data_IF_114094018012
#
_entry.id   IF_114094018012
#
_cell.length_a   1.000
_cell.length_b   1.000
_cell.length_c   1.000
_cell.angle_alpha   90.00
_cell.angle_beta   90.00
_cell.angle_gamma   90.00
#
_symmetry.space_group_name_H-M   'P 1'
#
loop_
_entity.id
_entity.type
_entity.pdbx_description
1 polymer ?
#
# COMPACT_ATOMS: atom_id res chain seq x y z
N UNK A 1 15.31 18.42 -12.88
CA UNK A 1 13.73 18.95 -12.54
C UNK A 1 13.03 17.72 -12.03
N UNK A 2 13.52 17.31 -10.86
CA UNK A 2 12.51 16.02 -9.92
C UNK A 2 11.35 16.58 -9.34
N UNK A 3 10.41 16.27 -10.04
CA UNK A 3 9.28 16.67 -10.51
C UNK A 3 8.16 15.94 -10.08
N UNK A 4 8.33 14.43 -10.21
CA UNK A 4 7.20 13.54 -9.51
C UNK A 4 7.03 13.05 -8.98
N UNK A 5 8.09 13.05 -7.75
CA UNK A 5 8.13 12.59 -6.31
C UNK A 5 7.67 13.56 -5.46
N UNK A 6 7.81 15.27 -5.35
CA UNK A 6 6.79 16.18 -5.02
C UNK A 6 5.58 16.39 -5.26
N UNK A 7 5.70 16.36 -6.35
CA UNK A 7 3.98 16.15 -6.88
C UNK A 7 3.07 15.23 -6.45
N UNK A 8 3.31 13.84 -5.81
CA UNK A 8 2.51 12.64 -5.49
C UNK A 8 2.89 12.99 -3.64
N UNK A 9 3.89 13.57 -3.30
CA UNK A 9 3.71 13.73 -2.03
C UNK A 9 3.02 14.70 -1.48
N UNK A 10 2.78 16.01 -2.39
CA UNK A 10 1.93 16.90 -2.14
C UNK A 10 0.22 16.85 -2.60
N UNK A 11 -0.08 15.67 -3.76
CA UNK A 11 -1.30 15.54 -3.78
C UNK A 11 -2.07 14.56 -2.68
N UNK A 12 -1.14 13.63 -1.82
CA UNK A 12 -1.36 12.51 -0.85
C UNK A 12 -1.56 13.72 0.94
N UNK A 13 -0.84 14.62 0.28
CA UNK A 13 -1.07 15.87 1.64
C UNK A 13 -1.83 16.45 1.42
N UNK A 14 -2.56 16.81 0.19
CA UNK A 14 -3.80 18.05 -0.19
C UNK A 14 -5.00 17.07 -0.20
N UNK A 15 -4.77 15.78 -0.21
CA UNK A 15 -6.69 14.95 -0.20
C UNK A 15 -6.73 14.99 1.22
N UNK A 16 -7.18 15.83 1.71
CA UNK A 16 -7.37 15.62 3.31
C UNK A 16 -9.23 14.83 3.17
N UNK A 17 -9.39 14.19 3.06
CA UNK A 17 -10.29 12.90 2.82
C UNK A 17 -10.54 11.62 3.18
N UNK A 18 -9.38 11.37 3.99
CA UNK A 18 -9.54 9.78 4.47
C UNK A 18 -8.79 9.87 6.12
N UNK A 19 -9.69 10.00 7.01
CA UNK A 19 -9.41 9.90 8.55
C UNK A 19 -9.71 8.63 9.25
N UNK A 20 -10.53 7.53 8.60
CA UNK A 20 -10.43 6.39 9.61
C UNK A 20 -11.14 5.47 7.66
N UNK A 21 -11.25 4.33 8.03
CA UNK A 21 -11.70 3.00 6.77
C UNK A 21 -11.35 1.78 7.25
N UNK A 22 -12.15 0.88 6.98
CA UNK A 22 -11.21 -0.49 6.90
C UNK A 22 -11.84 -0.98 5.75
N UNK A 23 -10.84 -2.31 5.37
CA UNK A 23 -10.98 -2.82 4.34
C UNK A 23 -10.16 -4.01 4.47
N UNK A 24 -10.69 -5.16 3.30
CA UNK A 24 -10.63 -6.53 3.15
C UNK A 24 -9.66 -6.76 1.69
N UNK A 25 -8.65 -7.35 2.05
CA UNK A 25 -7.71 -7.20 0.75
C UNK A 25 -7.01 -8.48 0.36
N UNK A 26 -6.88 -8.67 -0.88
CA UNK A 26 -5.76 -9.96 -0.96
C UNK A 26 -4.05 -9.78 -0.49
N UNK A 27 -3.66 -10.39 0.76
CA UNK A 27 -2.67 -10.54 1.26
C UNK A 27 -1.74 -10.15 -0.41
N UNK A 28 -0.27 -9.18 -0.44
CA UNK A 28 0.20 -9.43 -1.31
C UNK A 28 1.70 -10.20 -0.86
N UNK A 29 1.88 -10.46 -0.08
CA UNK A 29 3.27 -10.92 0.43
C UNK A 29 3.20 -12.47 0.74
N UNK A 30 2.05 -13.19 0.27
CA UNK A 30 1.57 -14.93 -0.36
C UNK A 30 1.60 -15.10 -1.00
N UNK A 31 1.45 -15.93 -2.09
CA UNK A 31 0.68 -16.52 -3.13
C UNK A 31 -0.27 -18.00 -2.54
N UNK A 32 -1.71 -17.71 -3.07
CA UNK A 32 -2.36 -19.00 -2.79
C UNK A 32 -3.10 -18.93 -1.53
N UNK A 33 -3.46 -17.94 -1.06
CA UNK A 33 -4.53 -17.30 0.00
C UNK A 33 -6.18 -16.84 -0.09
N UNK A 34 -6.87 -16.92 0.57
CA UNK A 34 -8.19 -16.36 -0.25
C UNK A 34 -8.48 -15.08 -0.51
N UNK A 35 -9.38 -14.71 -1.42
CA UNK A 35 -9.29 -13.18 -1.82
C UNK A 35 -9.20 -12.16 -1.01
N UNK A 36 -9.52 -12.46 0.16
CA UNK A 36 -9.73 -11.58 1.66
C UNK A 36 -9.18 -11.85 2.53
N UNK A 37 -7.77 -12.07 2.76
CA UNK A 37 -6.30 -12.71 3.71
C UNK A 37 -6.26 -11.69 4.32
N UNK A 38 -5.79 -10.32 4.34
CA UNK A 38 -5.63 -9.01 4.61
C UNK A 38 -6.29 -8.05 5.00
N UNK A 39 -6.73 -7.88 6.48
CA UNK A 39 -7.68 -6.62 6.61
C UNK A 39 -6.38 -5.62 7.23
N UNK A 40 -7.34 -4.15 6.22
CA UNK A 40 -6.28 -2.89 6.73
C UNK A 40 -7.53 -2.30 7.49
N UNK A 41 -6.61 -1.84 8.29
CA UNK A 41 -7.80 -0.68 9.67
C UNK A 41 -6.89 0.80 9.35
N UNK A 42 -7.19 1.91 8.81
CA UNK A 42 -6.93 2.96 8.96
C UNK A 42 -7.61 4.04 10.03
N UNK A 43 -7.26 4.49 11.31
CA UNK A 43 -8.47 5.58 12.14
C UNK A 43 -6.60 6.59 12.84
N UNK A 44 -7.35 7.91 12.62
CA UNK A 44 -6.57 8.78 13.21
C UNK A 44 -5.12 8.85 13.25
N UNK A 45 -4.60 8.60 11.76
CA UNK A 45 -3.24 8.37 11.11
C UNK A 45 -2.54 7.31 12.03
N UNK A 46 -3.44 5.94 12.12
CA UNK A 46 -2.38 5.11 12.49
C UNK A 46 -3.54 3.93 11.74
N UNK A 47 -2.10 3.21 11.09
CA UNK A 47 -2.61 1.40 9.99
C UNK A 47 -2.20 0.41 10.69
N UNK A 48 -3.17 -0.17 10.83
CA UNK A 48 -3.20 -1.47 11.69
C UNK A 48 -3.47 -2.96 10.26
N UNK A 49 -2.37 -3.48 10.25
CA UNK A 49 -2.26 -4.97 8.88
C UNK A 49 -2.44 -6.05 9.90
N UNK A 50 -3.88 -6.93 9.68
CA UNK A 50 -3.58 -8.02 10.03
C UNK A 50 -4.12 -8.84 8.89
N UNK A 51 -2.62 -10.17 8.93
CA UNK A 51 -3.12 -11.07 7.45
C UNK A 51 -3.64 -12.45 8.13
N UNK A 52 -4.30 -12.97 8.14
CA UNK A 52 -5.39 -14.06 8.43
C UNK A 52 -4.51 -15.37 8.22
N UNK A 53 -3.38 -15.03 7.34
CA UNK A 53 -2.61 -16.65 6.85
C UNK A 53 -0.89 -15.87 7.85
N UNK A 54 -1.30 -15.29 8.87
CA UNK A 54 0.22 -15.14 9.76
C UNK A 54 1.12 -14.68 8.81
N UNK A 55 1.04 -13.58 7.74
CA UNK A 55 2.35 -12.17 7.10
C UNK A 55 2.47 -11.55 8.02
N UNK A 56 3.88 -11.15 8.36
CA UNK A 56 4.14 -9.64 9.29
C UNK A 56 4.03 -8.52 8.80
N UNK A 57 3.49 -7.84 9.41
CA UNK A 57 3.66 -6.73 8.13
C UNK A 57 4.77 -6.23 7.54
N UNK A 58 6.02 -6.11 8.22
CA UNK A 58 7.07 -6.28 7.20
C UNK A 58 7.27 -6.96 6.21
N UNK A 59 6.90 -8.09 5.86
CA UNK A 59 6.50 -8.86 4.49
C UNK A 59 6.07 -8.54 3.84
N UNK A 60 4.64 -7.64 4.60
CA UNK A 60 3.46 -7.24 3.39
C UNK A 60 4.17 -5.94 2.81
N UNK A 61 4.90 -4.91 3.61
CA UNK A 61 5.40 -3.85 3.14
C UNK A 61 6.55 -3.97 2.23
N UNK A 62 7.20 -4.65 2.60
CA UNK A 62 8.38 -5.41 1.47
C UNK A 62 7.91 -5.89 -0.10
N UNK A 63 6.83 -6.75 -0.06
CA UNK A 63 5.52 -7.24 -1.16
C UNK A 63 4.93 -5.73 -1.97
N UNK A 64 4.41 -4.79 -0.80
CA UNK A 64 3.88 -3.96 -1.58
C UNK A 64 4.97 -2.99 -2.53
N UNK A 65 6.54 -2.34 -1.73
CA UNK A 65 7.19 -1.63 -2.08
C UNK A 65 8.04 -2.12 -3.50
N UNK A 66 7.75 -3.60 -3.88
CA UNK A 66 8.38 -4.11 -5.19
C UNK A 66 7.22 -4.49 -5.66
N UNK A 67 6.23 -4.03 -5.83
CA UNK A 67 5.21 -3.73 -6.26
C UNK A 67 4.67 -1.96 -7.22
N UNK A 68 5.31 -1.29 -6.08
CA UNK A 68 5.47 0.15 -6.22
C UNK A 68 6.46 0.56 -7.36
N UNK A 69 7.35 -0.03 -6.72
CA UNK A 69 8.55 0.26 -7.77
C UNK A 69 8.18 -0.32 -9.44
N UNK A 70 7.87 -1.52 -9.43
CA UNK A 70 7.47 -1.69 -10.82
C UNK A 70 6.49 -0.34 -11.62
N UNK A 71 5.33 -0.42 -10.43
CA UNK A 71 4.69 0.93 -11.13
C UNK A 71 5.11 2.16 -11.86
N UNK A 72 6.56 2.79 -11.11
CA UNK A 72 6.57 3.52 -10.89
C UNK A 72 8.25 3.21 -12.38
N UNK A 73 8.47 2.32 -12.59
CA UNK A 73 9.29 2.29 -13.82
C UNK A 73 8.87 2.29 -14.60
N UNK A 74 7.69 2.43 -15.44
CA UNK A 74 6.66 2.47 -16.93
C UNK A 74 7.10 3.53 -17.62
N UNK A 75 7.91 4.65 -17.01
CA UNK A 75 7.92 6.51 -17.78
C UNK A 75 9.30 6.50 -17.96
N UNK A 76 10.21 5.61 -18.17
CA UNK A 76 11.55 5.49 -19.03
C UNK A 76 11.35 4.45 -20.26
N UNK A 77 10.67 4.73 -21.03
CA UNK A 77 10.67 4.01 -22.36
C UNK A 77 10.33 4.97 -23.24
N UNK A 78 10.89 6.25 -23.83
CA UNK A 78 11.02 6.94 -24.82
C UNK A 78 12.26 6.15 -25.81
#
# INVERSE_FOLDING_TARGET
METNNDSVKALLLACDGIDSGHWFARCPAHRGGFTSSLEIHYENGRLQLHCMCGCSPQKIFDAVQGRIDRLLCEEEAA
#
